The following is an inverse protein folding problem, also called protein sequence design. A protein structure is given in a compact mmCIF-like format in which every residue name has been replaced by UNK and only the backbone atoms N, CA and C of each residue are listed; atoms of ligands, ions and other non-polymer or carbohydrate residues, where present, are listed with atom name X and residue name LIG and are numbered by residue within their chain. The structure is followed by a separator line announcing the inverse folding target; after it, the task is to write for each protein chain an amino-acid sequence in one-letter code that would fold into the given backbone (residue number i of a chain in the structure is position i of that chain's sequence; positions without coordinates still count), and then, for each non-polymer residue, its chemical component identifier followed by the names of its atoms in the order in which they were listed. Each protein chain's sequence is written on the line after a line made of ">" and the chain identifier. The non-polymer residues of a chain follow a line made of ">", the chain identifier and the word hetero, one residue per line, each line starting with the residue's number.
data_IF_370510632400
#
_entry.id   IF_370510632400
#
_cell.length_a   1.000
_cell.length_b   1.000
_cell.length_c   1.000
_cell.angle_alpha   90.00
_cell.angle_beta   90.00
_cell.angle_gamma   90.00
#
_symmetry.space_group_name_H-M   'P 1'
#
loop_
_entity.id
_entity.type
_entity.pdbx_description
1 polymer ?
#
# COMPACT_ATOMS: atom_id res chain seq x y z
N UNK A 1 -23.98 -3.85 -13.17
CA UNK A 1 -23.54 -5.35 -13.08
C UNK A 1 -21.77 -5.27 -12.54
N UNK A 2 -21.06 -4.60 -12.34
CA UNK A 2 -20.02 -4.35 -12.02
C UNK A 2 -19.65 -3.93 -9.95
N UNK A 3 -20.79 -3.58 -9.62
CA UNK A 3 -21.06 -3.66 -8.25
C UNK A 3 -21.16 -5.12 -7.68
N UNK A 4 -21.69 -5.93 -7.93
CA UNK A 4 -22.60 -7.09 -7.60
C UNK A 4 -21.79 -8.25 -7.98
N UNK A 5 -20.65 -8.45 -8.49
CA UNK A 5 -19.17 -9.66 -8.99
C UNK A 5 -18.87 -9.87 -7.71
N UNK A 6 -18.86 -9.00 -6.74
CA UNK A 6 -17.57 -9.56 -5.58
C UNK A 6 -17.30 -8.14 -4.74
N UNK A 7 -17.72 -8.63 -3.41
CA UNK A 7 -17.65 -7.27 -2.24
C UNK A 7 -16.32 -7.89 -1.24
N UNK A 8 -15.03 -7.29 -0.87
CA UNK A 8 -14.20 -7.77 -0.02
C UNK A 8 -13.58 -9.39 -0.50
N UNK A 9 -13.81 -9.77 -1.94
CA UNK A 9 -13.32 -11.12 -2.57
C UNK A 9 -14.38 -12.14 -1.99
N UNK A 10 -15.54 -11.47 -1.64
CA UNK A 10 -16.35 -12.59 -1.63
C UNK A 10 -17.51 -12.37 -3.02
N UNK A 11 -17.99 -13.59 -2.93
CA UNK A 11 -18.37 -13.35 -4.31
C UNK A 11 -20.45 -13.15 -3.86
N UNK A 12 -20.66 -12.47 -4.59
CA UNK A 12 -22.22 -11.90 -4.41
C UNK A 12 -23.13 -12.69 -5.13
N UNK A 13 -23.59 -13.82 -5.13
CA UNK A 13 -24.29 -14.33 -6.12
C UNK A 13 -25.69 -15.42 -4.67
N UNK A 14 -26.89 -14.56 -4.77
CA UNK A 14 -28.06 -15.35 -3.76
C UNK A 14 -28.10 -14.69 -2.44
N UNK A 15 -28.52 -15.01 -1.43
CA UNK A 15 -28.54 -14.73 0.00
C UNK A 15 -27.59 -14.48 0.48
N UNK A 16 -27.25 -12.97 1.04
CA UNK A 16 -25.93 -12.74 1.68
C UNK A 16 -25.97 -12.14 2.93
N UNK A 17 -25.19 -12.97 3.95
CA UNK A 17 -25.60 -12.60 5.19
C UNK A 17 -24.11 -11.90 5.83
N UNK A 18 -23.87 -10.73 6.41
CA UNK A 18 -22.56 -9.74 6.81
C UNK A 18 -23.16 -9.85 8.41
N UNK A 19 -21.96 -9.76 9.29
CA UNK A 19 -22.15 -9.39 10.67
C UNK A 19 -20.91 -8.92 10.90
N UNK A 20 -20.80 -7.82 11.67
CA UNK A 20 -19.67 -6.72 11.44
C UNK A 20 -19.93 -5.92 13.39
N UNK A 21 -18.79 -5.45 13.83
CA UNK A 21 -18.16 -5.38 14.97
C UNK A 21 -17.28 -4.18 14.87
N UNK A 22 -17.13 -3.06 15.73
CA UNK A 22 -16.27 -2.24 15.76
C UNK A 22 -15.94 -1.56 17.10
N UNK A 23 -15.03 -1.19 17.86
CA UNK A 23 -14.89 -0.46 19.06
C UNK A 23 -13.71 -0.17 19.33
N UNK A 24 -13.67 0.03 20.77
CA UNK A 24 -12.44 0.37 21.66
C UNK A 24 -13.01 -0.43 22.99
N UNK A 25 -11.88 -0.91 23.16
CA UNK A 25 -11.47 -1.66 24.64
C UNK A 25 -11.16 -0.84 25.41
N UNK A 26 -11.55 -0.36 26.59
CA UNK A 26 -11.27 0.13 27.61
C UNK A 26 -10.24 1.55 27.41
N UNK A 27 -10.44 2.08 26.33
CA UNK A 27 -9.11 2.80 25.69
C UNK A 27 -7.48 2.52 25.37
N UNK A 28 -7.58 0.35 26.11
CA UNK A 28 -6.21 -0.09 25.74
C UNK A 28 -5.85 -0.67 24.09
N UNK A 29 -6.98 -0.70 24.00
CA UNK A 29 -6.99 -1.09 22.40
C UNK A 29 -8.33 -0.60 21.33
N UNK A 30 -7.78 -0.76 20.11
CA UNK A 30 -9.18 -0.54 18.71
C UNK A 30 -9.27 -1.68 18.70
N UNK A 31 -10.47 -2.22 18.46
CA UNK A 31 -10.81 -3.61 17.32
C UNK A 31 -11.71 -3.66 16.06
N UNK A 32 -11.94 -4.40 14.97
CA UNK A 32 -12.54 -4.80 14.05
C UNK A 32 -12.71 -5.75 13.61
N UNK A 33 -14.29 -6.07 13.23
CA UNK A 33 -14.50 -7.37 13.01
C UNK A 33 -15.54 -7.81 12.26
N UNK A 34 -15.46 -8.45 10.73
CA UNK A 34 -16.36 -8.45 10.07
C UNK A 34 -16.27 -10.23 9.76
N UNK A 35 -17.13 -10.63 9.66
CA UNK A 35 -17.36 -11.72 8.82
C UNK A 35 -18.84 -12.22 8.00
N UNK A 36 -18.46 -12.90 6.82
CA UNK A 36 -19.35 -12.71 5.37
C UNK A 36 -19.64 -13.89 4.94
N UNK A 37 -20.86 -14.28 5.46
CA UNK A 37 -21.38 -15.47 4.18
C UNK A 37 -22.23 -15.56 2.88
N UNK A 38 -22.03 -15.93 2.15
CA UNK A 38 -23.81 -16.44 1.09
C UNK A 38 -24.53 -17.21 1.02
N UNK A 39 -25.32 -17.18 0.23
CA UNK A 39 -25.86 -19.02 -0.25
C UNK A 39 -24.56 -20.16 -0.49
N UNK A 40 -23.68 -19.59 -1.29
CA UNK A 40 -22.91 -20.99 -1.67
C UNK A 40 -21.87 -21.32 -0.77
N UNK A 41 -21.67 -20.54 0.20
CA UNK A 41 -21.30 -20.53 1.39
C UNK A 41 -20.78 -20.27 2.98
N UNK A 42 -22.45 -20.68 2.98
CA UNK A 42 -22.68 -20.33 4.67
C UNK A 42 -21.68 -21.29 6.00
N UNK A 43 -21.30 -22.16 5.17
CA UNK A 43 -20.51 -23.63 5.65
C UNK A 43 -19.16 -22.92 5.77
N UNK A 44 -18.93 -22.05 5.62
CA UNK A 44 -17.36 -21.45 5.21
C UNK A 44 -17.42 -19.87 4.75
N UNK A 45 -17.89 -19.20 6.05
CA UNK A 45 -17.84 -17.94 6.04
C UNK A 45 -16.49 -17.55 6.15
N UNK A 46 -16.04 -16.40 5.27
CA UNK A 46 -15.30 -15.45 5.60
C UNK A 46 -14.93 -14.44 5.93
N UNK A 47 -13.93 -14.37 6.94
CA UNK A 47 -13.77 -13.34 7.38
C UNK A 47 -12.56 -11.72 6.91
N UNK A 48 -13.08 -10.82 6.11
CA UNK A 48 -11.95 -10.36 5.59
C UNK A 48 -11.69 -9.28 6.05
N UNK A 49 -12.39 -8.35 7.47
CA UNK A 49 -11.61 -7.83 8.38
C UNK A 49 -11.84 -8.76 9.84
N UNK A 50 -10.61 -8.29 10.65
CA UNK A 50 -10.13 -8.68 11.74
C UNK A 50 -8.90 -8.16 12.24
N UNK A 51 -9.19 -7.09 13.21
CA UNK A 51 -8.31 -6.22 13.80
C UNK A 51 -7.66 -6.22 15.04
N UNK A 52 -6.98 -5.77 15.63
CA UNK A 52 -6.81 -5.01 16.75
C UNK A 52 -5.12 -4.35 16.80
N UNK A 53 -5.95 -3.02 16.89
CA UNK A 53 -4.65 -1.75 16.78
C UNK A 53 -4.83 -1.12 17.71
N UNK A 54 -3.97 -0.22 18.13
CA UNK A 54 -3.14 0.67 19.02
C UNK A 54 -2.61 2.02 18.54
N UNK A 55 -3.01 2.99 18.90
CA UNK A 55 -2.86 4.75 18.61
C UNK A 55 -2.00 5.28 19.73
N UNK A 56 -0.71 5.60 19.75
CA UNK A 56 0.22 6.31 20.77
C UNK A 56 1.00 7.60 19.75
N UNK A 57 0.23 8.80 20.50
CA UNK A 57 0.47 9.92 19.69
C UNK A 57 0.23 9.94 18.08
N UNK A 58 1.17 10.13 17.25
CA UNK A 58 0.84 10.09 16.03
C UNK A 58 0.58 8.24 15.32
N UNK A 59 1.63 7.58 16.32
CA UNK A 59 1.62 6.55 15.68
C UNK A 59 0.65 5.40 15.76
N UNK A 60 -0.08 4.56 14.97
CA UNK A 60 -0.59 3.50 15.23
C UNK A 60 0.08 2.01 14.91
N UNK A 61 0.08 1.57 15.69
CA UNK A 61 0.21 -0.43 15.71
C UNK A 61 -0.94 -0.99 15.19
N UNK A 62 -1.00 -1.85 14.62
CA UNK A 62 -1.99 -2.59 14.23
C UNK A 62 -1.75 -3.93 13.77
N UNK A 63 -2.57 -4.95 13.71
CA UNK A 63 -2.51 -6.42 13.54
C UNK A 63 -3.65 -7.20 12.90
N UNK A 64 -3.67 -7.51 12.24
CA UNK A 64 -4.57 -8.52 11.28
C UNK A 64 -4.78 -8.45 10.11
N UNK A 65 -5.97 -8.29 9.63
CA UNK A 65 -6.79 -7.94 8.12
C UNK A 65 -7.62 -6.30 8.66
N UNK A 66 -7.51 -5.63 7.75
CA UNK A 66 -8.16 -4.39 7.51
C UNK A 66 -8.04 -4.07 5.81
N UNK A 67 -9.06 -2.71 5.63
CA UNK A 67 -9.12 -2.29 4.72
C UNK A 67 -7.80 -1.49 4.65
N UNK A 68 -7.27 -0.84 3.43
CA UNK A 68 -5.87 -0.32 3.53
C UNK A 68 -6.04 0.62 2.59
N UNK A 69 -6.84 1.84 2.24
CA UNK A 69 -6.85 2.96 1.62
C UNK A 69 -5.35 4.01 1.65
N UNK A 70 -4.72 3.70 0.91
CA UNK A 70 -3.20 4.24 0.63
C UNK A 70 -3.21 4.91 -0.26
N UNK A 71 -3.63 6.69 -0.12
CA UNK A 71 -3.34 7.76 -1.47
C UNK A 71 -3.35 8.81 -0.79
N UNK A 72 -3.00 9.43 -1.74
CA UNK A 72 -2.42 11.03 -0.95
C UNK A 72 -3.96 11.83 -0.59
N UNK A 73 -4.95 11.56 -1.49
CA UNK A 73 -6.46 12.05 -0.66
C UNK A 73 -7.30 10.84 -1.08
N UNK A 74 -7.99 10.42 0.29
CA UNK A 74 -8.89 9.74 -0.36
C UNK A 74 -10.22 9.84 -1.02
N UNK A 75 -10.62 11.02 -0.48
CA UNK A 75 -12.04 11.29 -0.87
C UNK A 75 -12.16 12.09 -2.61
N UNK A 76 -12.85 11.49 -3.07
CA UNK A 76 -13.25 11.50 -4.73
C UNK A 76 -12.00 11.20 -5.49
N UNK A 77 -11.62 9.89 -5.16
CA UNK A 77 -10.91 8.80 -6.36
C UNK A 77 -10.82 7.85 -6.38
N UNK A 78 -10.55 7.62 -7.37
CA UNK A 78 -11.03 5.79 -7.77
C UNK A 78 -9.78 5.14 -6.88
N UNK A 79 -9.06 5.30 -5.83
CA UNK A 79 -8.30 4.46 -5.01
C UNK A 79 -6.84 4.60 -5.42
N UNK A 80 -6.01 3.24 -5.10
CA UNK A 80 -4.91 2.97 -5.47
C UNK A 80 -4.93 2.33 -6.78
N UNK A 81 -4.15 2.36 -7.99
CA UNK A 81 -3.70 1.89 -9.11
C UNK A 81 -3.41 0.10 -8.44
N UNK A 82 -2.19 0.21 -7.42
CA UNK A 82 -1.72 -1.00 -7.11
C UNK A 82 -2.31 -2.30 -6.19
N UNK A 83 -3.78 -1.20 -5.66
CA UNK A 83 -4.45 -2.30 -4.48
C UNK A 83 -5.64 -2.21 -4.90
N UNK A 84 -6.64 -3.42 -4.48
CA UNK A 84 -8.04 -3.21 -5.02
C UNK A 84 -8.73 -2.98 -3.99
N UNK A 85 -9.71 -2.50 -3.71
CA UNK A 85 -10.48 -2.42 -2.63
C UNK A 85 -11.31 -3.33 -2.62
N UNK A 86 -11.56 -4.19 -3.60
CA UNK A 86 -12.24 -5.27 -3.38
C UNK A 86 -11.94 -6.61 -3.43
N UNK A 87 -10.66 -6.71 -3.00
CA UNK A 87 -9.79 -8.23 -2.60
C UNK A 87 -10.21 -8.00 -1.16
N UNK A 88 -9.97 -9.37 -0.48
CA UNK A 88 -9.30 -9.67 0.90
C UNK A 88 -8.59 -9.08 0.87
N UNK A 89 -8.33 -8.22 2.22
CA UNK A 89 -6.94 -7.84 3.03
C UNK A 89 -6.06 -8.94 2.96
N UNK A 90 -4.95 -8.99 3.12
CA UNK A 90 -3.86 -9.47 3.67
C UNK A 90 -3.82 -9.78 5.36
N UNK A 91 -3.46 -10.69 6.08
CA UNK A 91 -3.23 -10.46 7.60
C UNK A 91 -2.03 -9.69 7.49
N UNK A 92 -1.42 -8.97 7.92
CA UNK A 92 -0.39 -7.85 8.11
C UNK A 92 -0.22 -7.43 9.32
N UNK A 93 1.38 -6.61 9.82
CA UNK A 93 1.60 -6.27 11.31
C UNK A 93 1.58 -4.89 10.35
N UNK A 94 1.45 -4.14 11.26
CA UNK A 94 1.62 -2.82 10.33
C UNK A 94 2.52 -1.30 11.32
N UNK A 95 2.89 -0.78 11.40
CA UNK A 95 3.49 0.84 12.46
C UNK A 95 3.05 1.74 10.57
N UNK A 96 2.49 2.24 11.87
CA UNK A 96 2.18 3.82 10.64
C UNK A 96 1.73 4.88 11.39
N UNK A 97 1.45 5.93 10.62
CA UNK A 97 1.33 7.37 11.09
C UNK A 97 0.00 7.36 9.72
N UNK A 98 -0.72 7.35 10.45
CA UNK A 98 -1.99 6.74 9.34
C UNK A 98 -2.75 8.33 8.96
N UNK A 99 -2.04 9.09 9.83
CA UNK A 99 -3.05 10.86 9.19
C UNK A 99 -1.79 11.88 9.27
N UNK A 100 -2.53 12.73 8.34
CA UNK A 100 -1.19 13.80 8.59
C UNK A 100 -0.78 14.78 9.31
N UNK A 101 0.19 14.53 9.54
CA UNK A 101 1.05 15.17 11.06
C UNK A 101 1.70 16.59 10.66
N UNK A 102 1.75 17.60 11.08
CA UNK A 102 2.03 18.83 10.84
C UNK A 102 3.79 18.49 11.30
N UNK A 103 4.50 18.91 10.53
CA UNK A 103 6.19 18.53 10.95
C UNK A 103 6.98 19.96 10.21
N UNK A 104 7.85 20.54 10.77
CA UNK A 104 8.50 22.16 10.70
C UNK A 104 9.80 21.26 10.39
N UNK A 105 10.38 22.43 8.96
CA UNK A 105 11.75 21.66 8.27
C UNK A 105 11.97 22.60 7.84
N UNK A 106 13.51 23.07 7.79
CA UNK A 106 14.06 24.78 7.70
C UNK A 106 12.94 25.79 7.62
N UNK A 107 11.95 26.03 8.80
CA UNK A 107 11.58 27.05 8.98
C UNK A 107 9.86 26.76 8.09
N UNK A 108 9.86 25.73 7.22
CA UNK A 108 8.38 25.74 6.77
C UNK A 108 7.75 24.60 7.03
N UNK A 109 6.56 25.04 7.09
CA UNK A 109 5.44 23.84 7.37
C UNK A 109 5.28 22.58 6.57
N UNK A 110 5.22 21.49 6.38
CA UNK A 110 4.80 20.21 5.66
C UNK A 110 3.81 19.41 6.65
N UNK A 111 2.96 18.82 6.12
CA UNK A 111 1.89 17.39 6.62
C UNK A 111 2.69 15.67 6.29
N UNK A 112 3.11 15.09 6.90
CA UNK A 112 3.39 14.21 6.98
C UNK A 112 2.30 13.09 7.22
N UNK A 113 2.77 12.20 6.48
CA UNK A 113 1.95 10.46 6.99
C UNK A 113 2.50 9.21 6.13
N UNK A 114 2.74 8.41 7.35
CA UNK A 114 3.60 7.03 6.60
C UNK A 114 4.03 5.80 6.70
N UNK A 115 3.93 4.53 6.78
CA UNK A 115 3.95 3.75 7.33
C UNK A 115 4.85 2.39 6.46
N UNK A 116 4.60 1.60 7.40
CA UNK A 116 5.48 0.27 7.18
C UNK A 116 4.81 -0.75 7.62
N UNK A 117 4.61 -2.06 6.56
CA UNK A 117 3.77 -3.67 6.99
C UNK A 117 4.64 -4.12 6.87
N UNK A 118 4.58 -5.55 7.02
CA UNK A 118 4.64 -7.15 6.90
C UNK A 118 3.37 -7.70 6.77
N UNK A 119 3.64 -8.49 6.05
CA UNK A 119 1.94 -9.42 5.43
C UNK A 119 2.52 -10.48 4.78
N UNK A 120 1.28 -11.33 4.87
CA UNK A 120 1.18 -12.92 4.45
C UNK A 120 0.11 -13.02 3.46
N UNK A 121 0.71 -13.91 2.47
CA UNK A 121 -0.41 -13.98 1.55
C UNK A 121 -0.79 -15.71 1.96
N UNK A 122 -1.87 -15.78 1.44
CA UNK A 122 -2.71 -17.68 1.51
C UNK A 122 -2.11 -18.03 -0.32
N UNK A 123 -1.77 -19.42 0.11
CA UNK A 123 -1.62 -20.44 -0.74
C UNK A 123 -1.66 -19.80 -2.21
N UNK A 124 -1.28 -19.15 -2.75
CA UNK A 124 -1.25 -19.12 -4.22
C UNK A 124 -1.05 -20.26 -5.62
N UNK A 125 -1.72 -19.71 -6.85
CA UNK A 125 -1.65 -21.06 -7.92
C UNK A 125 0.00 -21.52 -7.93
N UNK A 126 1.21 -20.26 -8.36
CA UNK A 126 2.30 -20.34 -8.75
C UNK A 126 3.01 -20.46 -7.64
N UNK A 127 2.97 -19.26 -6.53
CA UNK A 127 3.67 -19.72 -5.36
C UNK A 127 2.89 -19.60 -3.93
N UNK A 128 3.71 -20.70 -3.30
CA UNK A 128 3.08 -20.95 -1.87
C UNK A 128 3.53 -20.27 -0.73
N UNK A 129 2.84 -19.30 0.10
CA UNK A 129 2.81 -18.96 1.10
C UNK A 129 4.00 -17.55 0.63
N UNK A 130 3.95 -16.76 0.14
CA UNK A 130 4.63 -15.66 0.03
C UNK A 130 4.57 -14.30 0.83
N UNK A 131 5.34 -13.88 1.09
CA UNK A 131 5.47 -12.56 2.34
C UNK A 131 5.05 -11.47 1.19
N UNK A 132 4.53 -10.11 1.98
CA UNK A 132 4.81 -8.82 1.85
C UNK A 132 5.07 -8.03 2.46
N UNK A 133 5.76 -7.09 2.22
CA UNK A 133 5.92 -5.88 2.25
C UNK A 133 5.60 -4.93 1.93
N UNK A 134 5.41 -3.78 2.52
CA UNK A 134 5.04 -2.54 2.19
C UNK A 134 5.47 -1.50 2.82
N UNK A 135 5.28 -0.50 2.25
CA UNK A 135 6.06 1.23 2.82
C UNK A 135 5.45 2.34 1.99
N UNK A 136 4.93 3.25 2.53
CA UNK A 136 4.55 4.72 1.56
C UNK A 136 5.19 5.79 2.89
N UNK A 137 5.29 6.60 2.35
CA UNK A 137 5.28 8.14 2.43
C UNK A 137 4.75 9.08 1.86
N UNK A 138 4.35 9.93 2.37
CA UNK A 138 3.52 11.00 1.79
C UNK A 138 3.64 12.44 2.67
N UNK A 139 3.57 13.58 1.76
CA UNK A 139 4.15 14.87 2.46
C UNK A 139 3.01 15.89 1.63
N UNK A 140 2.68 16.38 2.37
CA UNK A 140 1.49 17.76 1.82
C UNK A 140 2.61 18.65 2.13
N UNK A 141 2.28 19.65 1.38
CA UNK A 141 2.43 21.35 1.78
C UNK A 141 1.25 22.06 1.63
N UNK A 142 0.96 22.91 2.38
CA UNK A 142 -0.30 23.68 2.46
C UNK A 142 0.22 24.96 1.89
N UNK A 143 -0.44 25.53 1.04
CA UNK A 143 -0.35 27.21 0.45
C UNK A 143 -1.63 28.22 0.54
N UNK A 144 -1.32 28.94 1.75
CA UNK A 144 -2.74 29.42 2.77
C UNK A 144 -3.48 28.29 2.97
N UNK A 145 -4.91 28.82 3.26
CA UNK A 145 -5.80 28.39 3.92
C UNK A 145 -7.01 26.95 2.67
N UNK A 146 -6.42 27.40 1.48
CA UNK A 146 -7.47 27.30 0.16
C UNK A 146 -6.79 26.11 -0.64
N UNK A 147 -5.46 26.23 -0.45
CA UNK A 147 -4.94 25.03 -1.54
C UNK A 147 -3.90 24.27 -0.63
N UNK A 148 -3.66 23.08 -1.35
CA UNK A 148 -2.47 21.99 -0.95
C UNK A 148 -2.20 21.35 -1.87
N UNK A 149 -0.87 20.75 -2.01
CA UNK A 149 -0.40 19.92 -2.74
C UNK A 149 0.43 18.73 -2.05
N UNK A 150 -0.09 17.10 -2.23
CA UNK A 150 0.65 16.20 -1.59
C UNK A 150 1.31 15.37 -2.85
N UNK A 151 2.53 14.96 -2.23
CA UNK A 151 2.97 14.07 -3.07
C UNK A 151 3.51 12.78 -2.26
N UNK A 152 3.48 11.42 -2.47
CA UNK A 152 3.73 10.08 -2.18
C UNK A 152 4.20 8.88 -3.20
N UNK A 153 4.94 8.21 -2.46
CA UNK A 153 5.41 6.81 -2.59
C UNK A 153 4.91 6.04 -1.92
N UNK A 154 4.01 4.88 -2.27
CA UNK A 154 4.03 3.48 -2.21
C UNK A 154 4.74 2.68 -2.82
N UNK A 155 5.30 1.50 -2.16
CA UNK A 155 6.07 0.63 -2.39
C UNK A 155 5.60 -0.81 -1.40
N UNK A 156 5.32 -1.60 -2.16
CA UNK A 156 5.19 -3.20 -1.90
C UNK A 156 5.92 -4.19 -2.94
N UNK A 157 5.90 -5.05 -1.95
CA UNK A 157 6.72 -6.60 -2.68
C UNK A 157 6.43 -7.60 -1.98
N UNK A 158 6.28 -8.62 -3.36
CA UNK A 158 5.95 -9.84 -3.22
C UNK A 158 7.08 -10.32 -3.17
N UNK A 159 7.84 -11.33 -2.04
CA UNK A 159 8.57 -12.01 -1.83
C UNK A 159 8.74 -13.50 -0.95
N UNK A 160 9.88 -14.03 -0.99
CA UNK A 160 10.04 -15.62 0.00
C UNK A 160 8.90 -16.23 -0.63
N UNK A 161 9.15 -17.58 0.10
CA UNK A 161 7.90 -18.34 -0.11
C UNK A 161 8.42 -19.47 -1.21
N UNK A 162 7.61 -19.98 -1.79
CA UNK A 162 8.25 -21.53 -2.77
C UNK A 162 7.50 -21.34 -4.30
N UNK A 163 7.90 -21.57 -4.67
CA UNK A 163 7.62 -21.46 -6.44
C UNK A 163 8.06 -23.41 -7.11
N UNK A 164 7.02 -23.36 -8.32
CA UNK A 164 7.25 -24.99 -8.54
C UNK A 164 8.64 -25.14 -9.67
N UNK A 165 8.80 -23.85 -10.42
CA UNK A 165 9.95 -23.37 -10.80
C UNK A 165 11.10 -23.45 -10.02
N UNK A 166 11.51 -22.98 -9.11
CA UNK A 166 12.89 -22.14 -8.61
C UNK A 166 13.11 -22.73 -6.78
N UNK A 167 12.04 -23.54 -6.59
CA UNK A 167 11.67 -24.03 -5.15
C UNK A 167 11.64 -22.75 -4.41
N UNK A 168 12.08 -23.01 -3.04
CA UNK A 168 12.45 -21.98 -1.53
C UNK A 168 12.85 -20.97 -1.98
N UNK A 169 12.22 -19.67 -2.10
CA UNK A 169 12.61 -18.75 -2.41
C UNK A 169 13.55 -17.99 -0.79
N UNK A 170 14.59 -17.08 -1.34
CA UNK A 170 15.33 -16.40 0.00
C UNK A 170 14.31 -15.52 0.88
N UNK A 171 14.20 -15.88 2.34
CA UNK A 171 13.81 -15.43 3.16
C UNK A 171 14.00 -15.01 4.50
N UNK A 172 15.60 -15.13 4.61
CA UNK A 172 16.06 -14.73 6.15
C UNK A 172 16.16 -13.13 6.01
N UNK A 173 16.40 -13.07 7.36
CA UNK A 173 16.32 -11.58 7.71
C UNK A 173 16.75 -10.60 6.77
N UNK A 174 18.23 -11.17 6.28
CA UNK A 174 19.03 -10.56 4.99
C UNK A 174 18.46 -10.12 4.33
N UNK A 175 17.62 -11.17 3.50
CA UNK A 175 16.71 -10.87 2.11
C UNK A 175 15.60 -10.10 2.49
N UNK A 176 15.21 -9.81 4.08
CA UNK A 176 14.47 -8.76 4.26
C UNK A 176 14.84 -7.70 4.24
N UNK A 177 15.78 -7.29 4.63
CA UNK A 177 16.94 -6.15 4.92
C UNK A 177 16.68 -5.42 3.38
N UNK A 178 17.33 -6.40 2.38
CA UNK A 178 17.30 -6.34 0.70
C UNK A 178 16.08 -5.87 0.49
N UNK A 179 14.80 -6.62 0.58
CA UNK A 179 13.51 -6.15 0.22
C UNK A 179 13.65 -4.95 0.57
N UNK A 180 13.52 -4.47 2.14
CA UNK A 180 13.11 -3.04 2.74
C UNK A 180 13.59 -2.05 1.53
N UNK A 181 15.45 -2.65 1.41
CA UNK A 181 16.14 -1.18 0.54
C UNK A 181 15.87 -1.45 -0.84
N UNK A 182 15.65 -2.61 -1.58
CA UNK A 182 15.30 -2.93 -3.13
C UNK A 182 17.02 -3.08 -3.53
N UNK A 183 17.29 -4.16 -2.93
CA UNK A 183 18.60 -4.62 -3.17
C UNK A 183 18.64 -6.67 -3.78
N UNK A 184 19.36 -6.66 -4.68
CA UNK A 184 19.04 -7.91 -5.30
C UNK A 184 19.34 -8.85 -4.41
N UNK A 185 19.67 -9.98 -4.74
CA UNK A 185 19.54 -11.12 -4.06
C UNK A 185 20.86 -11.51 -3.54
N UNK A 186 21.39 -12.20 -2.93
CA UNK A 186 22.77 -12.90 -2.31
C UNK A 186 22.89 -13.87 -3.58
N UNK A 187 23.98 -14.81 -3.33
CA UNK A 187 24.20 -15.86 -4.45
C UNK A 187 23.48 -16.97 -3.85
N UNK A 188 22.41 -17.09 -3.27
CA UNK A 188 21.39 -18.11 -2.95
C UNK A 188 20.08 -17.48 -3.44
N UNK A 189 19.89 -16.61 -4.10
CA UNK A 189 18.89 -16.33 -5.15
C UNK A 189 19.24 -17.09 -6.27
N UNK A 190 17.96 -16.94 -7.22
CA UNK A 190 18.18 -17.50 -8.35
C UNK A 190 18.75 -16.51 -9.11
N UNK A 191 19.73 -16.72 -10.43
CA UNK A 191 20.29 -15.43 -11.60
C UNK A 191 19.23 -14.31 -11.51
N UNK A 192 18.02 -14.50 -11.78
CA UNK A 192 17.42 -13.50 -12.10
C UNK A 192 17.13 -12.65 -11.03
N UNK A 193 16.76 -13.06 -9.46
CA UNK A 193 17.09 -12.25 -8.43
C UNK A 193 18.58 -11.20 -8.03
N UNK A 194 19.72 -12.71 -8.76
CA UNK A 194 21.33 -11.74 -8.41
C UNK A 194 21.07 -10.64 -8.95
N UNK A 195 20.59 -10.62 -10.16
CA UNK A 195 20.87 -9.47 -11.87
C UNK A 195 20.04 -7.89 -11.17
N UNK A 196 18.74 -8.72 -10.50
CA UNK A 196 17.73 -7.60 -10.56
C UNK A 196 17.43 -7.54 -9.00
N UNK A 197 16.57 -6.81 -8.31
CA UNK A 197 16.28 -6.72 -6.95
C UNK A 197 15.32 -8.01 -6.51
N UNK A 198 15.43 -8.50 -5.64
CA UNK A 198 14.98 -9.38 -4.87
C UNK A 198 13.67 -9.44 -4.34
N UNK A 199 12.70 -10.33 -5.14
CA UNK A 199 10.90 -10.21 -5.20
C UNK A 199 10.47 -9.39 -6.40
N UNK A 200 9.08 -9.22 -6.30
CA UNK A 200 8.34 -8.71 -7.24
C UNK A 200 7.86 -7.54 -6.79
N UNK A 201 8.81 -6.37 -7.45
CA UNK A 201 8.13 -5.17 -6.55
C UNK A 201 7.16 -4.82 -7.02
N UNK A 202 6.62 -3.67 -6.44
CA UNK A 202 5.39 -2.75 -7.62
C UNK A 202 5.18 -1.66 -6.64
N UNK A 203 5.73 -0.30 -7.23
CA UNK A 203 5.00 0.86 -6.84
C UNK A 203 4.51 1.72 -7.57
N UNK A 204 3.83 3.03 -6.41
CA UNK A 204 3.24 4.18 -7.23
C UNK A 204 3.59 5.71 -6.77
N UNK A 205 3.79 6.14 -7.83
CA UNK A 205 3.86 7.94 -7.80
C UNK A 205 2.69 8.04 -7.20
N UNK A 206 1.88 8.77 -6.00
CA UNK A 206 0.86 9.44 -6.34
C UNK A 206 0.72 11.10 -5.89
N UNK A 207 0.27 11.98 -6.37
CA UNK A 207 0.62 13.20 -6.38
C UNK A 207 -1.11 13.44 -6.23
N UNK A 208 -1.42 14.72 -5.30
CA UNK A 208 -2.76 15.05 -5.31
C UNK A 208 -2.88 16.50 -5.07
N UNK A 209 -3.45 17.57 -6.09
CA UNK A 209 -3.44 18.91 -6.00
C UNK A 209 -4.95 19.40 -5.21
N UNK A 210 -5.34 19.90 -4.35
CA UNK A 210 -6.65 20.62 -4.22
C UNK A 210 -6.69 21.84 -4.02
N UNK A 211 -7.72 22.71 -4.08
CA UNK A 211 -8.89 24.10 -3.94
C UNK A 211 -9.34 23.71 -3.55
N UNK A 212 -9.48 24.25 -2.57
CA UNK A 212 -11.06 25.12 -1.96
C UNK A 212 -11.63 26.07 -2.14
N UNK A 213 -12.51 25.92 -2.66
CA UNK A 213 -13.67 27.15 -3.18
C UNK A 213 -14.65 27.31 -1.91
N UNK A 214 -15.45 28.55 -2.51
CA UNK A 214 -16.30 29.45 -1.29
C UNK A 214 -17.43 28.15 -1.84
N UNK A 215 -17.96 27.45 -2.81
CA UNK A 215 -18.88 26.93 -3.26
C UNK A 215 -18.70 25.31 -3.71
N UNK A 216 -17.98 25.09 -4.12
CA UNK A 216 -17.07 24.10 -5.14
C UNK A 216 -15.44 23.71 -4.84
N UNK A 217 -14.70 22.70 -4.75
CA UNK A 217 -13.89 22.73 -4.17
C UNK A 217 -13.23 21.43 -5.75
N UNK A 218 -12.07 21.53 -6.05
CA UNK A 218 -11.13 21.21 -7.13
C UNK A 218 -10.16 20.71 -6.73
N UNK A 219 -10.40 19.30 -7.06
CA UNK A 219 -8.78 17.59 -6.81
C UNK A 219 -8.87 17.38 -8.01
N UNK A 220 -7.30 17.72 -8.40
CA UNK A 220 -6.69 16.75 -9.83
C UNK A 220 -5.79 16.02 -8.34
N UNK A 221 -5.85 14.76 -9.09
CA UNK A 221 -4.88 13.61 -8.92
C UNK A 221 -4.13 13.10 -9.84
N UNK A 222 -2.80 12.48 -9.49
CA UNK A 222 -2.27 11.63 -10.77
C UNK A 222 -1.38 10.66 -9.86
N UNK A 223 -1.43 9.27 -10.78
CA UNK A 223 -1.18 7.96 -10.29
C UNK A 223 -0.08 7.85 -11.21
N UNK A 224 1.08 7.38 -10.72
CA UNK A 224 2.24 6.60 -11.92
C UNK A 224 2.85 5.28 -11.21
N UNK A 225 2.20 4.25 -11.89
CA UNK A 225 2.70 2.79 -11.32
C UNK A 225 3.77 2.57 -11.80
N UNK A 226 4.60 1.83 -11.46
CA UNK A 226 6.25 1.52 -11.89
C UNK A 226 6.29 -0.01 -11.00
N UNK A 227 7.22 -1.18 -12.21
CA UNK A 227 7.70 -2.21 -11.88
C UNK A 227 8.96 -2.00 -11.52
N UNK A 228 10.26 -2.23 -10.72
CA UNK A 228 11.35 -2.48 -10.73
C UNK A 228 11.90 -1.25 -10.24
N UNK A 229 13.19 -0.53 -10.13
CA UNK A 229 13.73 0.71 -9.33
C UNK A 229 13.89 1.22 -11.32
N UNK A 230 14.38 1.04 -12.00
CA UNK A 230 14.01 1.57 -13.70
C UNK A 230 13.16 2.20 -13.53
N UNK A 231 11.41 1.39 -13.50
CA UNK A 231 9.68 2.30 -13.75
C UNK A 231 10.32 3.23 -12.63
N UNK A 232 10.97 3.49 -11.88
CA UNK A 232 10.25 4.28 -10.52
C UNK A 232 11.11 5.65 -11.03
N UNK A 233 12.14 5.77 -11.60
CA UNK A 233 12.21 7.10 -12.36
C UNK A 233 13.30 7.45 -13.70
N UNK A 234 13.14 6.57 -14.28
CA UNK A 234 13.80 5.86 -15.74
C UNK A 234 12.90 6.80 -17.00
N UNK A 235 11.68 6.38 -16.87
CA UNK A 235 10.75 6.88 -17.72
C UNK A 235 10.33 7.96 -17.60
N UNK A 236 10.18 8.86 -16.32
CA UNK A 236 9.69 9.94 -15.94
C UNK A 236 10.62 11.24 -16.00
N UNK A 237 12.36 10.75 -16.01
CA UNK A 237 13.17 11.37 -16.31
C UNK A 237 13.50 11.46 -17.94
N UNK A 238 13.24 10.52 -18.24
CA UNK A 238 13.50 10.33 -19.86
C UNK A 238 12.35 11.40 -20.59
N UNK A 239 11.21 10.69 -20.44
CA UNK A 239 10.38 12.23 -21.18
C UNK A 239 10.43 13.36 -20.38
N UNK A 240 11.41 14.09 -19.41
CA UNK A 240 11.04 15.10 -19.32
C UNK A 240 12.43 15.48 -19.93
N UNK A 241 13.79 14.96 -20.38
CA UNK A 241 14.70 15.27 -21.44
C UNK A 241 13.95 14.98 -23.14
N UNK A 242 13.22 14.32 -23.12
CA UNK A 242 12.84 13.89 -24.41
C UNK A 242 11.69 15.42 -25.11
N UNK A 243 11.35 15.91 -24.03
CA UNK A 243 10.65 17.32 -23.56
C UNK A 243 11.54 18.63 -23.68
N UNK A 244 12.48 18.48 -23.62
CA UNK A 244 13.78 19.22 -23.44
C UNK A 244 13.78 20.35 -22.13
N UNK A 245 13.33 19.71 -21.05
CA UNK A 245 13.15 20.44 -19.66
C UNK A 245 14.23 19.84 -18.87
N UNK A 246 15.15 21.03 -18.65
CA UNK A 246 16.59 20.90 -17.96
C UNK A 246 16.25 19.96 -16.73
N UNK A 247 16.47 18.83 -16.91
CA UNK A 247 16.79 17.93 -15.49
C UNK A 247 18.19 17.66 -15.16
N UNK A 248 18.67 18.33 -14.16
CA UNK A 248 19.91 17.55 -13.79
C UNK A 248 20.07 16.13 -13.44
N UNK A 249 21.10 15.13 -13.84
CA UNK A 249 20.92 13.84 -13.65
C UNK A 249 21.48 13.73 -12.24
N UNK A 250 21.16 12.92 -11.92
CA UNK A 250 21.37 11.87 -10.60
C UNK A 250 22.47 10.94 -10.72
N UNK A 251 23.13 11.16 -11.35
CA UNK A 251 24.38 10.40 -12.12
C UNK A 251 25.46 10.51 -11.02
N UNK A 252 25.21 10.14 -9.87
CA UNK A 252 26.01 9.87 -8.29
C UNK A 252 25.68 9.79 -7.81
N UNK A 253 24.76 9.19 -6.84
CA UNK A 253 24.85 8.44 -5.37
C UNK A 253 24.53 7.16 -5.38
#
# INVERSE_FOLDING_TARGET
>A
FWHRSNQLGVYDKGEYLSFSSHGNYNNLFDYGLSVIGNSNNFDRPVMPIGFMSKSIKWYNFKIGRWEKGITAESDLSTGSLIRSNNAIPNPQISLSVPNYNKVTIFNQEFWVKGGFSHGWFSKGEYVQAPLLHEKYLYIKKNFGNHSSFAVGLVHEVMWGGKTQEHGSQPQSFSDYLRIVFAQSASSTGYIGEQVNVLGNHLGIWDLAYIKKGKTNDLKLYFQHPFEDKSGAYQYFFDELKARKIPVKSFDGL
#
